data_IF_720693466113
#
_entry.id   IF_720693466113
#
_cell.length_a   1.000
_cell.length_b   1.000
_cell.length_c   1.000
_cell.angle_alpha   90.00
_cell.angle_beta   90.00
_cell.angle_gamma   90.00
#
_symmetry.space_group_name_H-M   'P 1'
#
loop_
_entity.id
_entity.type
_entity.pdbx_description
1 polymer ?
#
# COMPACT_ATOMS: atom_id res chain seq x y z
N UNK A 1 -16.68 -19.21 1.75
CA UNK A 1 -15.86 -20.19 2.90
C UNK A 1 -15.40 -19.05 4.08
N UNK A 2 -15.18 -18.73 5.23
CA UNK A 2 -14.21 -17.89 5.96
C UNK A 2 -12.50 -18.32 5.54
N UNK A 3 -11.39 -17.12 5.35
CA UNK A 3 -10.37 -18.05 5.03
C UNK A 3 -9.88 -17.99 6.66
N UNK A 4 -9.61 -19.57 6.18
CA UNK A 4 -8.47 -19.45 8.08
C UNK A 4 -7.10 -19.11 8.06
N UNK A 5 -6.93 -18.31 8.25
CA UNK A 5 -5.49 -17.32 8.27
C UNK A 5 -5.23 -18.21 9.96
N UNK A 6 -4.12 -17.98 9.74
CA UNK A 6 -3.02 -18.62 10.94
C UNK A 6 -2.93 -17.83 11.83
N UNK A 7 -2.59 -17.69 13.02
CA UNK A 7 -2.40 -16.57 13.97
C UNK A 7 -0.94 -16.37 13.57
N UNK A 8 -0.10 -17.20 13.51
CA UNK A 8 1.19 -16.33 12.60
C UNK A 8 1.00 -15.65 11.80
N UNK A 9 0.40 -15.65 10.66
CA UNK A 9 0.00 -15.11 9.48
C UNK A 9 -0.18 -13.56 9.98
N UNK A 10 -1.34 -13.40 10.72
CA UNK A 10 -1.95 -12.10 11.56
C UNK A 10 -0.48 -11.69 12.29
N UNK A 11 -0.11 -12.20 13.18
CA UNK A 11 0.71 -11.57 13.89
C UNK A 11 2.23 -10.89 13.09
N UNK A 12 2.24 -11.43 11.87
CA UNK A 12 3.46 -11.00 11.21
C UNK A 12 3.03 -9.32 10.58
N UNK A 13 2.23 -9.84 10.06
CA UNK A 13 1.41 -8.29 9.59
C UNK A 13 0.92 -6.88 10.42
N UNK A 14 0.69 -7.68 12.19
CA UNK A 14 0.93 -6.40 12.68
C UNK A 14 1.79 -5.56 13.18
N UNK A 15 2.93 -6.63 13.09
CA UNK A 15 4.57 -5.79 13.67
C UNK A 15 4.45 -4.73 12.66
N UNK A 16 5.63 -3.37 13.38
CA UNK A 16 5.78 -2.51 12.86
C UNK A 16 6.94 -3.12 12.05
N UNK A 17 7.24 -2.36 11.20
CA UNK A 17 8.30 -2.04 10.56
C UNK A 17 9.31 -0.83 10.34
N UNK A 18 10.39 -0.79 10.28
CA UNK A 18 10.82 0.59 9.78
C UNK A 18 9.94 1.80 8.75
N UNK A 19 9.56 1.06 7.77
CA UNK A 19 8.96 1.97 6.87
C UNK A 19 7.84 2.48 7.69
N UNK A 20 6.83 1.97 8.11
CA UNK A 20 5.55 2.10 8.21
C UNK A 20 5.58 2.61 9.98
N UNK A 21 6.86 3.55 10.44
CA UNK A 21 6.57 3.98 11.57
C UNK A 21 5.79 4.89 11.60
N UNK A 22 4.63 4.85 12.28
CA UNK A 22 3.21 6.22 12.15
C UNK A 22 4.01 7.27 13.03
N UNK A 23 3.44 8.42 11.83
CA UNK A 23 3.51 9.54 12.74
C UNK A 23 2.91 9.82 14.15
N UNK A 24 3.38 10.17 15.23
CA UNK A 24 2.34 10.24 16.37
C UNK A 24 1.12 10.55 16.28
N UNK A 25 0.91 11.58 15.55
CA UNK A 25 -0.60 12.68 15.39
C UNK A 25 -1.34 11.66 14.40
N UNK A 26 -0.57 10.54 13.94
CA UNK A 26 -1.82 9.54 12.52
C UNK A 26 -2.31 8.18 13.69
N UNK A 27 -0.99 8.28 14.82
CA UNK A 27 -1.23 7.10 15.62
C UNK A 27 -2.46 7.23 16.93
N UNK A 28 -2.18 8.55 17.43
CA UNK A 28 -3.09 9.26 18.42
C UNK A 28 -4.56 9.16 17.42
N UNK A 29 -5.33 9.79 16.38
CA UNK A 29 -5.94 9.91 15.43
C UNK A 29 -6.67 8.08 15.50
N UNK A 30 -5.78 7.21 15.14
CA UNK A 30 -6.24 5.72 14.66
C UNK A 30 -6.80 5.21 16.42
N UNK A 31 -6.15 5.77 17.47
CA UNK A 31 -6.23 5.27 18.73
C UNK A 31 -7.43 5.81 18.95
N UNK A 32 -8.21 6.82 18.30
CA UNK A 32 -9.43 7.63 19.04
C UNK A 32 -10.50 6.80 18.24
N UNK A 33 -10.20 6.47 16.88
CA UNK A 33 -10.98 5.92 16.39
C UNK A 33 -11.36 4.36 16.92
N UNK A 34 -10.36 3.93 17.13
CA UNK A 34 -10.86 2.49 17.25
C UNK A 34 -10.89 2.02 18.93
N UNK A 35 -11.27 3.59 19.66
CA UNK A 35 -12.21 3.18 20.99
C UNK A 35 -13.79 3.28 20.53
N UNK A 36 -14.41 3.45 19.20
CA UNK A 36 -15.66 3.72 18.52
C UNK A 36 -15.99 3.01 17.64
N UNK A 37 -15.17 2.67 16.48
CA UNK A 37 -15.36 2.26 15.29
C UNK A 37 -14.81 0.95 15.44
N UNK A 38 -15.27 -0.33 14.69
CA UNK A 38 -14.85 -1.24 14.10
C UNK A 38 -13.59 -1.29 13.25
N UNK A 39 -12.88 -2.53 13.52
CA UNK A 39 -11.42 -2.58 12.44
C UNK A 39 -11.35 -1.76 11.72
N UNK A 40 -12.83 -2.29 10.83
CA UNK A 40 -12.84 -2.34 8.97
C UNK A 40 -13.04 -0.48 9.10
N UNK A 41 -13.75 0.22 10.21
CA UNK A 41 -14.66 1.28 9.55
C UNK A 41 -13.35 2.41 10.39
N UNK A 42 -12.30 2.00 11.10
CA UNK A 42 -11.07 2.84 11.78
C UNK A 42 -10.22 2.49 10.58
N UNK A 43 -10.19 1.48 9.55
CA UNK A 43 -9.41 1.56 8.61
C UNK A 43 -9.29 2.54 7.29
N UNK A 44 -11.07 2.22 6.99
CA UNK A 44 -11.28 3.35 6.41
C UNK A 44 -11.31 4.62 6.71
N UNK A 45 -11.66 5.14 8.05
CA UNK A 45 -11.28 6.60 8.04
C UNK A 45 -9.56 6.88 8.59
N UNK A 46 -9.09 6.19 8.68
CA UNK A 46 -7.71 6.60 8.01
C UNK A 46 -7.23 6.67 7.09
N UNK A 47 -7.28 5.47 6.11
CA UNK A 47 -7.19 5.73 4.55
C UNK A 47 -7.67 7.28 4.38
N UNK A 48 -8.53 7.24 4.26
CA UNK A 48 -9.53 8.65 3.93
C UNK A 48 -8.89 10.13 4.51
N UNK A 49 -8.42 9.92 5.67
CA UNK A 49 -7.57 10.99 6.54
C UNK A 49 -6.33 11.24 5.68
N UNK A 50 -5.49 9.92 5.38
CA UNK A 50 -4.18 10.01 4.53
C UNK A 50 -4.42 10.75 2.94
N UNK A 51 -5.79 10.46 2.45
CA UNK A 51 -5.49 10.88 1.44
C UNK A 51 -6.31 12.09 0.95
N UNK A 52 -7.27 12.75 1.88
CA UNK A 52 -7.46 13.94 2.20
C UNK A 52 -6.30 14.87 2.82
N UNK A 53 -4.64 14.74 3.48
CA UNK A 53 -4.23 15.63 4.21
C UNK A 53 -2.71 14.88 3.03
N UNK A 54 -2.34 14.12 2.18
CA UNK A 54 -1.63 13.66 1.29
C UNK A 54 -1.44 14.45 -0.01
N UNK A 55 -0.68 14.94 -0.46
CA UNK A 55 -0.49 14.91 -1.77
C UNK A 55 0.23 14.37 -2.75
N UNK A 56 -0.48 13.60 -4.01
CA UNK A 56 0.57 12.45 -4.75
C UNK A 56 1.54 13.58 -5.41
N UNK A 57 2.60 12.71 -5.55
CA UNK A 57 3.71 14.06 -6.60
C UNK A 57 4.50 13.16 -6.64
N UNK A 58 5.34 12.44 -8.44
CA UNK A 58 5.86 11.79 -8.62
C UNK A 58 7.11 12.26 -8.43
N UNK A 59 8.56 11.50 -7.65
CA UNK A 59 9.76 11.93 -7.97
C UNK A 59 10.73 13.02 -6.63
N UNK A 60 9.51 13.23 -5.23
CA UNK A 60 9.84 13.80 -4.19
C UNK A 60 10.15 12.42 -3.25
N UNK A 61 9.49 11.73 -3.02
CA UNK A 61 10.25 10.40 -2.31
C UNK A 61 10.81 9.74 -3.04
N UNK A 62 12.32 9.12 -2.44
CA UNK A 62 12.57 7.25 -2.65
C UNK A 62 12.12 6.46 -2.49
N UNK A 63 12.15 5.07 -2.58
CA UNK A 63 12.05 3.81 -2.45
C UNK A 63 12.60 3.53 -1.34
N UNK A 64 13.27 4.50 -0.39
CA UNK A 64 13.82 4.77 0.95
C UNK A 64 13.29 5.46 2.01
N UNK A 65 12.35 6.21 1.50
CA UNK A 65 11.46 6.99 2.45
C UNK A 65 10.32 6.25 3.38
N UNK A 66 10.28 6.76 4.96
CA UNK A 66 9.77 6.29 5.52
C UNK A 66 8.55 6.92 6.18
N UNK A 67 6.96 6.48 6.38
CA UNK A 67 6.15 6.80 6.64
C UNK A 67 6.22 8.40 7.42
N UNK A 68 6.75 8.63 8.20
CA UNK A 68 6.87 9.71 9.12
C UNK A 68 7.76 10.71 8.45
N UNK A 69 8.36 10.83 7.72
CA UNK A 69 8.61 11.78 6.59
C UNK A 69 8.01 12.25 5.77
N UNK A 70 7.06 11.33 4.66
CA UNK A 70 6.28 11.46 3.88
C UNK A 70 5.00 12.55 4.86
N UNK A 71 4.63 11.91 5.67
CA UNK A 71 3.54 12.55 6.38
C UNK A 71 4.21 14.11 6.40
N UNK A 72 5.39 14.06 7.60
CA UNK A 72 5.15 15.62 7.45
C UNK A 72 5.52 16.49 6.27
N UNK A 73 6.29 15.80 5.49
CA UNK A 73 6.31 16.48 4.33
C UNK A 73 4.93 16.94 3.84
N UNK A 74 3.93 15.83 3.90
CA UNK A 74 2.75 16.15 3.03
C UNK A 74 2.78 15.49 1.55
N UNK A 75 3.90 15.11 1.51
CA UNK A 75 4.02 14.98 -0.03
C UNK A 75 4.54 13.33 -0.24
N UNK A 76 3.86 12.69 -1.34
CA UNK A 76 4.51 11.23 -1.39
C UNK A 76 4.01 10.10 -2.59
N UNK A 77 4.39 9.16 -2.82
CA UNK A 77 3.78 8.47 -3.71
C UNK A 77 2.77 7.35 -3.27
N UNK A 78 2.39 6.27 -3.90
CA UNK A 78 1.35 5.38 -3.77
C UNK A 78 1.78 4.46 -2.41
N UNK A 79 3.41 4.30 -2.15
CA UNK A 79 3.95 3.46 -1.24
C UNK A 79 4.03 4.41 -0.25
N UNK A 80 4.02 5.91 -0.20
CA UNK A 80 4.43 6.23 1.43
C UNK A 80 3.01 6.79 1.60
N UNK A 81 1.26 6.70 0.79
CA UNK A 81 0.45 6.61 1.54
C UNK A 81 0.23 5.32 2.10
N UNK A 82 0.86 4.06 1.59
CA UNK A 82 0.00 2.55 1.74
C UNK A 82 1.00 2.27 3.25
N UNK A 83 2.23 2.88 3.45
CA UNK A 83 3.09 2.93 4.49
C UNK A 83 2.17 3.48 5.74
N UNK A 84 1.99 4.38 5.57
CA UNK A 84 1.38 5.54 6.63
C UNK A 84 0.02 5.26 6.92
N UNK A 85 -0.49 4.83 6.52
CA UNK A 85 -2.26 3.60 6.51
C UNK A 85 -1.48 2.42 7.21
N UNK A 86 -0.54 1.34 7.13
CA UNK A 86 -0.47 0.68 7.76
C UNK A 86 0.79 0.30 8.97
N UNK A 87 0.91 1.52 9.34
CA UNK A 87 2.05 1.63 10.83
C UNK A 87 0.88 2.25 11.44
N UNK A 88 -0.35 3.60 11.27
CA UNK A 88 -1.68 3.44 11.71
C UNK A 88 -2.61 2.40 12.42
N UNK A 89 -2.78 1.63 11.42
CA UNK A 89 -3.89 0.27 11.96
C UNK A 89 -3.00 -0.40 12.55
N UNK A 90 -1.46 -0.79 12.33
CA UNK A 90 -0.56 -2.08 13.16
C UNK A 90 -0.93 -0.73 14.69
N UNK A 91 -0.61 0.36 14.72
CA UNK A 91 -0.73 0.96 16.22
C UNK A 91 -1.46 0.47 16.78
N UNK A 92 -2.92 0.18 16.65
CA UNK A 92 -3.95 -0.37 17.49
C UNK A 92 -4.58 -1.44 16.89
N UNK A 93 -3.32 -2.74 16.55
CA UNK A 93 -3.69 -4.02 16.41
C UNK A 93 -4.16 -4.64 15.29
N UNK A 94 -4.57 -3.90 14.23
CA UNK A 94 -5.45 -4.22 13.07
C UNK A 94 -3.86 -4.85 12.59
N UNK A 95 -4.52 -6.21 11.98
CA UNK A 95 -3.41 -6.53 11.07
C UNK A 95 -3.51 -6.21 9.83
N UNK A 96 -2.38 -5.93 9.00
CA UNK A 96 -2.40 -4.71 7.78
C UNK A 96 -1.08 -5.09 6.75
N UNK A 97 -1.72 -5.60 5.39
CA UNK A 97 -0.34 -5.74 4.67
C UNK A 97 -0.69 -4.93 3.83
N UNK A 98 0.47 -4.62 3.07
CA UNK A 98 0.99 -3.90 2.08
C UNK A 98 1.27 -5.16 0.39
N UNK A 99 0.22 -4.28 -0.69
CA UNK A 99 0.33 -4.72 -1.45
C UNK A 99 0.68 -4.02 -2.92
N UNK A 100 1.91 -4.72 -3.11
CA UNK A 100 2.64 -4.21 -4.53
C UNK A 100 1.91 -5.13 -5.97
N UNK A 101 1.71 -4.02 -6.96
CA UNK A 101 1.10 -4.60 -8.16
C UNK A 101 1.32 -3.89 -8.98
N UNK A 102 0.35 -3.19 -10.16
CA UNK A 102 0.19 -2.39 -11.53
C UNK A 102 -1.16 -2.07 -11.10
N UNK A 103 -1.23 -0.76 -11.76
CA UNK A 103 -2.67 -0.24 -11.92
C UNK A 103 -2.46 -0.25 -13.56
N UNK A 104 -4.45 -0.97 -13.93
CA UNK A 104 -4.17 -0.24 -15.31
C UNK A 104 -4.77 1.47 -15.30
N UNK A 105 -4.61 2.16 -16.04
CA UNK A 105 -5.30 3.43 -16.32
C UNK A 105 -6.22 3.73 -16.39
N UNK A 106 -7.15 3.17 -17.13
CA UNK A 106 -8.44 2.77 -17.53
C UNK A 106 -9.34 2.84 -16.70
N UNK A 107 -10.55 3.28 -15.93
CA UNK A 107 -11.31 2.47 -15.45
C UNK A 107 -12.31 1.59 -15.97
N UNK A 108 -12.49 1.61 -17.06
CA UNK A 108 -13.19 1.02 -17.89
C UNK A 108 -12.27 -0.29 -18.83
N UNK A 109 -11.40 -0.89 -18.88
CA UNK A 109 -10.64 -1.79 -19.58
C UNK A 109 -11.06 -2.08 -20.76
N UNK A 110 -10.46 -1.94 -22.11
CA UNK A 110 -11.53 -2.53 -23.03
C UNK A 110 -10.43 -3.66 -23.48
N UNK A 111 -11.34 -5.06 -23.80
CA UNK A 111 -10.99 -6.14 -24.26
C UNK A 111 -9.72 -6.39 -25.38
N UNK A 112 -8.79 -6.66 -25.16
CA UNK A 112 -7.98 -6.98 -26.28
C UNK A 112 -6.86 -5.42 -26.65
N UNK A 113 -7.09 -4.37 -25.86
CA UNK A 113 -6.47 -3.27 -25.63
C UNK A 113 -5.28 -3.43 -24.86
N UNK A 114 -4.09 -2.77 -25.40
CA UNK A 114 -2.74 -2.76 -24.53
C UNK A 114 -2.83 -1.49 -24.15
N UNK A 115 -2.32 -1.59 -22.81
CA UNK A 115 -1.76 -0.42 -22.52
C UNK A 115 -0.61 -0.35 -21.70
N UNK A 116 -0.06 0.75 -21.55
CA UNK A 116 1.22 0.63 -20.12
C UNK A 116 0.61 0.55 -18.84
N UNK A 117 0.95 -0.15 -18.13
CA UNK A 117 0.97 -0.20 -16.65
C UNK A 117 1.59 0.18 -16.06
N UNK A 118 1.15 0.93 -14.66
CA UNK A 118 2.26 1.91 -13.73
C UNK A 118 2.07 0.82 -12.27
N UNK A 119 3.52 0.57 -12.07
CA UNK A 119 3.31 0.64 -10.35
C UNK A 119 2.83 0.82 -9.75
N UNK A 120 1.97 0.36 -8.52
CA UNK A 120 1.60 0.72 -8.08
C UNK A 120 1.08 0.16 -6.47
N UNK A 121 0.73 0.68 -5.14
CA UNK A 121 0.98 0.21 -4.10
C UNK A 121 -0.90 0.33 -3.27
N UNK A 122 -1.12 -0.45 -2.26
CA UNK A 122 -2.16 -0.36 -1.89
C UNK A 122 -2.20 -1.26 -0.46
N UNK A 123 -2.92 -1.40 0.32
CA UNK A 123 -3.06 -1.82 1.51
C UNK A 123 -4.63 -2.65 1.71
N UNK A 124 -4.23 -3.71 2.16
CA UNK A 124 -4.97 -4.81 2.71
C UNK A 124 -5.10 -4.86 4.24
N UNK A 125 -6.10 -4.90 4.85
CA UNK A 125 -6.29 -5.64 6.33
C UNK A 125 -7.24 -6.46 7.02
N UNK A 126 -7.33 -6.83 7.57
CA UNK A 126 -8.38 -8.14 8.39
C UNK A 126 -8.60 -7.49 9.54
N UNK A 127 -10.27 -7.51 9.20
CA UNK A 127 -11.69 -7.49 10.38
C UNK A 127 -12.33 -8.57 9.83
N UNK A 128 -11.96 -9.64 9.98
CA UNK A 128 -13.14 -11.43 9.90
C UNK A 128 -12.47 -11.93 8.48
N UNK A 129 -12.12 -11.06 7.24
CA UNK A 129 -12.08 -11.17 6.63
C UNK A 129 -10.85 -10.34 5.57
N UNK A 130 -10.30 -10.37 4.32
CA UNK A 130 -9.25 -9.65 4.24
C UNK A 130 -10.13 -8.40 3.36
N UNK A 131 -10.07 -7.04 3.75
CA UNK A 131 -10.50 -5.76 2.80
C UNK A 131 -9.07 -5.38 2.11
N UNK A 132 -9.43 -4.83 0.80
CA UNK A 132 -8.49 -3.88 0.38
C UNK A 132 -8.97 -2.72 -0.16
N UNK A 133 -8.48 -1.53 -0.10
CA UNK A 133 -8.23 0.18 -0.16
C UNK A 133 -7.13 0.17 -0.49
N UNK A 134 -7.21 1.28 -1.99
CA UNK A 134 -6.39 2.40 -2.05
C UNK A 134 -6.41 3.55 -1.60
N UNK A 135 -5.59 3.74 -1.25
CA UNK A 135 -5.32 5.55 -0.27
C UNK A 135 -4.52 6.53 -0.86
N UNK A 136 -4.45 6.08 -2.31
CA UNK A 136 -3.50 7.13 -3.12
C UNK A 136 -4.71 7.75 -3.51
N UNK A 137 -5.93 6.73 -4.40
CA UNK A 137 -7.11 6.87 -5.13
C UNK A 137 -7.99 7.19 -4.28
N UNK A 138 -8.35 6.79 -2.61
CA UNK A 138 -9.69 6.82 -1.84
C UNK A 138 -10.44 5.92 -2.40
N UNK A 139 -10.28 4.62 -3.40
CA UNK A 139 -11.42 3.74 -3.74
C UNK A 139 -10.93 2.17 -3.22
N UNK A 140 -11.80 1.49 -3.75
CA UNK A 140 -11.78 -0.17 -3.03
C UNK A 140 -11.20 -0.32 -4.40
N UNK A 141 -10.29 -1.52 -4.27
CA UNK A 141 -9.48 -2.50 -4.86
C UNK A 141 -10.66 -3.06 -5.94
N UNK A 142 -10.40 -3.01 -7.20
CA UNK A 142 -11.21 -3.54 -8.29
C UNK A 142 -10.43 -4.05 -9.43
N UNK A 143 -11.40 -4.52 -10.37
CA UNK A 143 -10.46 -5.64 -11.41
C UNK A 143 -9.08 -4.67 -12.06
N UNK A 144 -8.85 -3.13 -12.08
CA UNK A 144 -7.92 -2.85 -12.70
C UNK A 144 -6.63 -2.75 -11.50
N UNK A 145 -6.86 -3.17 -10.52
CA UNK A 145 -5.64 -3.67 -9.69
C UNK A 145 -5.33 -5.19 -9.15
N UNK A 146 -3.79 -5.02 -10.48
CA UNK A 146 -3.00 -6.14 -11.01
C UNK A 146 -2.12 -6.59 -9.46
N UNK A 147 -2.17 -7.81 -8.40
CA UNK A 147 -1.38 -7.88 -7.34
C UNK A 147 -0.38 -8.96 -8.55
N UNK A 148 0.81 -8.27 -7.74
CA UNK A 148 1.87 -9.23 -8.25
C UNK A 148 2.32 -9.85 -6.65
N UNK A 149 2.63 -8.72 -5.63
CA UNK A 149 2.50 -9.72 -4.30
C UNK A 149 2.01 -8.87 -2.52
N UNK A 150 2.42 -9.65 -1.97
CA UNK A 150 1.95 -8.84 -0.61
C UNK A 150 2.71 -9.01 0.37
N UNK A 151 3.10 -8.06 1.15
CA UNK A 151 4.00 -8.56 2.15
C UNK A 151 4.13 -7.71 3.60
N UNK A 152 4.87 -6.93 4.33
CA UNK A 152 4.71 -5.81 5.51
C UNK A 152 4.58 -4.72 5.11
N UNK A 153 5.63 -4.57 4.31
CA UNK A 153 5.92 -3.24 3.32
C UNK A 153 6.36 -3.29 1.90
N UNK A 154 7.31 -2.57 1.72
CA UNK A 154 8.32 -2.40 0.37
C UNK A 154 9.22 -3.14 0.29
N UNK A 155 10.20 -3.52 1.37
CA UNK A 155 11.17 -4.26 1.19
C UNK A 155 11.05 -5.74 1.00
N UNK A 156 9.85 -6.08 1.39
CA UNK A 156 9.21 -7.54 1.32
C UNK A 156 8.90 -7.98 -0.30
N UNK A 157 8.67 -6.92 -1.28
CA UNK A 157 7.57 -7.01 -2.32
C UNK A 157 7.98 -5.69 -3.04
N UNK A 158 9.10 -5.62 -3.27
CA UNK A 158 9.27 -4.45 -4.07
C UNK A 158 8.90 -4.78 -5.93
N UNK A 159 8.69 -4.05 -6.80
CA UNK A 159 8.02 -4.57 -8.28
C UNK A 159 9.14 -5.25 -8.75
N UNK A 160 10.47 -4.70 -8.59
CA UNK A 160 11.61 -4.89 -9.13
C UNK A 160 13.13 -4.61 -8.31
N UNK A 161 13.56 -6.17 -7.96
CA UNK A 161 14.93 -5.94 -7.55
C UNK A 161 15.51 -6.79 -7.90
N UNK A 162 17.00 -6.39 -8.20
CA UNK A 162 18.26 -6.88 -8.94
C UNK A 162 19.25 -6.68 -8.04
N UNK A 163 20.55 -7.49 -8.41
CA UNK A 163 21.60 -7.79 -8.21
C UNK A 163 22.81 -7.30 -9.24
N UNK A 164 23.32 -6.18 -9.39
CA UNK A 164 24.68 -6.16 -10.08
C UNK A 164 26.13 -6.26 -9.28
N UNK A 165 26.84 -7.30 -9.85
CA UNK A 165 27.88 -7.09 -10.05
C UNK A 165 29.36 -7.04 -10.88
N UNK A 166 29.88 -5.72 -11.12
CA UNK A 166 30.53 -5.47 -12.30
C UNK A 166 31.35 -4.21 -12.34
N UNK A 167 32.52 -3.78 -13.07
CA UNK A 167 33.35 -2.83 -12.80
C UNK A 167 32.03 -1.18 -13.47
N UNK A 168 31.25 -1.51 -14.26
CA UNK A 168 30.59 -0.33 -15.01
C UNK A 168 29.00 -0.16 -13.84
N UNK A 169 28.93 1.26 -14.41
CA UNK A 169 27.29 1.52 -14.16
C UNK A 169 26.07 0.95 -14.67
N UNK A 170 25.18 0.03 -13.87
CA UNK A 170 23.99 -0.42 -14.92
C UNK A 170 22.44 0.64 -14.81
N UNK A 171 21.56 0.90 -15.73
CA UNK A 171 20.89 1.15 -15.95
C UNK A 171 19.58 -0.14 -16.09
N UNK A 172 18.36 0.33 -15.50
CA UNK A 172 17.50 -0.68 -15.91
C UNK A 172 16.18 0.17 -16.09
N UNK A 173 15.42 -0.20 -17.18
CA UNK A 173 14.28 -0.50 -18.15
C UNK A 173 13.83 -1.22 -17.99
N UNK A 174 12.03 -1.07 -17.37
CA UNK A 174 11.07 -1.86 -16.95
C UNK A 174 9.80 -1.00 -17.56
N UNK A 175 9.36 -1.67 -19.11
CA UNK A 175 8.11 -1.84 -19.68
C UNK A 175 7.15 -2.68 -19.14
N UNK A 176 5.81 -2.46 -19.04
CA UNK A 176 4.59 -3.23 -18.29
C UNK A 176 3.82 -2.94 -19.31
N UNK A 177 3.42 -3.86 -19.97
CA UNK A 177 1.75 -3.89 -20.52
C UNK A 177 0.86 -4.87 -19.72
N UNK A 178 -0.18 -4.30 -19.91
CA UNK A 178 -1.93 -4.67 -19.38
C UNK A 178 -2.61 -4.79 -20.72
N UNK A 179 -2.83 -5.80 -20.70
CA UNK A 179 -3.99 -6.59 -21.75
C UNK A 179 -5.29 -7.36 -20.52
N UNK A 180 -6.27 -6.67 -20.70
CA UNK A 180 -7.86 -7.05 -20.17
C UNK A 180 -8.02 -8.35 -21.36
N UNK A 181 -8.24 -9.49 -20.80
CA UNK A 181 -9.07 -10.43 -21.68
C UNK A 181 -10.31 -11.04 -21.02
N UNK A 182 -10.88 -11.69 -21.90
CA UNK A 182 -12.31 -11.94 -21.66
C UNK A 182 -12.77 -12.73 -20.54
#
# INVERSE_FOLDING_TARGET
QPEIISSLELTDVVAQTKRTQPPAELAKFAKKLAETYTPHETALEVCRKVFREMTYQHGVTGVHSIASEAWNAKIGVCQDFAHIVLGALRTVGIPARYVSGYLHPSISPVIGEKVIGESHAWVEWWAGSWFAFDPTNDVHVEERHIVVGRGRDYDDVPPLRGVYAGPFSSELFVTVEITKEA
#
